data_IF_857959760349
#
_entry.id   IF_857959760349
#
_cell.length_a   1.000
_cell.length_b   1.000
_cell.length_c   1.000
_cell.angle_alpha   90.00
_cell.angle_beta   90.00
_cell.angle_gamma   90.00
#
_symmetry.space_group_name_H-M   'P 1'
#
loop_
_entity.id
_entity.type
_entity.pdbx_description
1 polymer ?
#
# COMPACT_ATOMS: atom_id res chain seq x y z
N UNK A 1 -66.00 25.74 -23.20
CA UNK A 1 -64.84 25.14 -24.32
C UNK A 1 -64.40 25.93 -24.54
N UNK A 2 -62.59 25.75 -24.11
CA UNK A 2 -61.53 26.91 -24.46
C UNK A 2 -61.01 25.80 -23.93
N UNK A 3 -59.48 25.17 -24.95
CA UNK A 3 -58.30 24.64 -24.90
C UNK A 3 -57.30 24.64 -23.46
N UNK A 4 -57.02 23.85 -22.96
CA UNK A 4 -56.03 23.82 -22.25
C UNK A 4 -54.67 23.14 -23.38
N UNK A 5 -53.50 23.83 -23.68
CA UNK A 5 -52.64 23.31 -24.60
C UNK A 5 -51.53 22.99 -23.39
N UNK A 6 -51.60 21.89 -23.20
CA UNK A 6 -50.34 21.10 -22.41
C UNK A 6 -48.78 21.01 -23.45
N UNK A 7 -47.71 22.24 -22.35
CA UNK A 7 -46.70 22.14 -22.84
C UNK A 7 -45.68 20.96 -22.30
N UNK A 8 -45.20 19.80 -23.44
CA UNK A 8 -44.32 18.79 -22.98
C UNK A 8 -42.95 19.33 -22.84
N UNK A 9 -42.21 19.63 -21.74
CA UNK A 9 -41.06 19.68 -21.73
C UNK A 9 -40.35 18.29 -21.58
N UNK A 10 -39.91 17.76 -22.48
CA UNK A 10 -38.52 16.28 -22.70
C UNK A 10 -37.51 16.94 -21.33
N UNK A 11 -37.76 16.56 -20.06
CA UNK A 11 -36.27 16.32 -19.40
C UNK A 11 -35.06 15.33 -19.85
N UNK A 12 -34.29 15.97 -20.43
CA UNK A 12 -32.88 14.75 -21.21
C UNK A 12 -32.29 14.95 -19.62
N UNK A 13 -32.75 13.53 -18.74
CA UNK A 13 -31.67 13.14 -17.65
C UNK A 13 -30.39 12.46 -18.46
N UNK A 14 -29.33 13.43 -18.59
CA UNK A 14 -27.96 12.50 -18.79
C UNK A 14 -27.69 12.10 -17.20
N UNK A 15 -27.57 10.64 -17.24
CA UNK A 15 -27.16 10.04 -15.93
C UNK A 15 -25.62 9.98 -16.39
N UNK A 16 -24.32 11.10 -15.76
CA UNK A 16 -23.50 10.53 -15.49
C UNK A 16 -23.32 9.74 -14.26
N UNK A 17 -22.93 8.55 -15.41
CA UNK A 17 -22.05 7.65 -14.47
C UNK A 17 -20.97 7.69 -14.38
N UNK A 18 -20.64 8.44 -13.08
CA UNK A 18 -19.67 8.04 -12.78
C UNK A 18 -19.16 6.95 -12.68
N UNK A 19 -17.78 6.81 -13.41
CA UNK A 19 -17.26 5.95 -13.55
C UNK A 19 -16.27 5.86 -12.57
N UNK A 20 -16.17 5.02 -11.76
CA UNK A 20 -15.66 4.84 -10.35
C UNK A 20 -13.75 4.61 -10.90
N UNK A 21 -13.14 5.00 -10.76
CA UNK A 21 -11.46 4.87 -10.94
C UNK A 21 -10.79 3.93 -10.73
N UNK A 22 -10.71 3.17 -11.14
CA UNK A 22 -9.44 2.11 -10.94
C UNK A 22 -8.46 2.56 -10.32
N UNK A 23 -8.06 2.24 -9.37
CA UNK A 23 -6.99 2.33 -9.18
C UNK A 23 -5.63 0.60 -8.53
N UNK A 24 -4.55 1.18 -9.19
CA UNK A 24 -3.54 -0.50 -9.36
C UNK A 24 -2.97 -0.13 -8.23
N UNK A 25 -3.01 -1.32 -7.47
CA UNK A 25 -1.86 -2.14 -6.56
C UNK A 25 -0.75 -1.72 -6.66
N UNK A 26 -0.10 -2.04 -7.54
CA UNK A 26 1.11 -1.35 -7.88
C UNK A 26 1.77 -0.57 -9.28
N UNK A 27 2.64 -0.23 -9.09
CA UNK A 27 3.17 0.79 -10.34
C UNK A 27 4.88 -0.30 -10.21
N UNK A 28 4.80 0.04 -11.94
CA UNK A 28 5.80 -1.46 -12.68
C UNK A 28 6.78 -0.10 -13.11
N UNK A 29 8.29 -0.24 -12.92
CA UNK A 29 9.45 0.25 -13.49
C UNK A 29 9.83 -1.11 -14.36
N UNK A 30 10.90 -0.14 -14.52
CA UNK A 30 11.96 -1.27 -15.69
C UNK A 30 12.74 -1.45 -14.89
N UNK A 31 13.41 -2.96 -15.44
CA UNK A 31 14.56 -3.87 -14.48
C UNK A 31 15.54 -3.09 -14.23
N UNK A 32 16.12 -3.38 -13.10
CA UNK A 32 16.58 -2.96 -12.26
C UNK A 32 17.57 -3.99 -11.01
N UNK A 33 19.09 -3.36 -11.30
CA UNK A 33 19.90 -4.34 -9.63
C UNK A 33 19.37 -4.07 -8.29
N UNK A 34 19.22 -4.74 -7.67
CA UNK A 34 18.87 -4.76 -6.25
C UNK A 34 19.46 -2.99 -5.09
N UNK A 35 20.87 -3.20 -5.74
CA UNK A 35 21.89 -2.37 -5.27
C UNK A 35 21.22 -1.06 -5.98
N UNK A 36 20.84 -0.86 -7.21
CA UNK A 36 20.66 0.50 -7.86
C UNK A 36 19.62 1.01 -6.96
N UNK A 37 18.55 0.09 -7.01
CA UNK A 37 17.06 0.32 -6.63
C UNK A 37 17.31 1.47 -4.98
N UNK A 38 17.94 -0.07 -4.63
CA UNK A 38 18.32 0.86 -3.06
C UNK A 38 18.97 2.59 -2.95
N UNK A 39 20.07 2.42 -3.73
CA UNK A 39 20.87 3.35 -4.00
C UNK A 39 20.05 4.76 -4.12
N UNK A 40 19.29 4.17 -5.62
CA UNK A 40 18.12 5.58 -5.66
C UNK A 40 16.94 5.83 -5.08
N UNK A 41 16.26 5.04 -4.16
CA UNK A 41 15.49 4.90 -3.16
C UNK A 41 16.29 6.14 -2.21
N UNK A 42 17.03 5.51 -1.61
CA UNK A 42 17.87 6.80 -0.60
C UNK A 42 18.24 8.28 -0.84
N UNK A 43 18.89 8.08 -2.34
CA UNK A 43 18.95 9.55 -2.35
C UNK A 43 17.70 10.11 -2.96
N UNK A 44 16.81 9.99 -3.15
CA UNK A 44 15.30 10.47 -3.20
C UNK A 44 14.78 10.65 -2.09
N UNK A 45 15.20 10.37 -0.64
CA UNK A 45 14.55 10.87 0.64
C UNK A 45 13.73 9.70 1.13
N UNK A 46 13.81 8.04 0.70
CA UNK A 46 13.71 7.36 1.47
C UNK A 46 14.44 6.58 2.21
N UNK A 47 13.74 6.55 3.65
CA UNK A 47 14.45 5.33 4.66
C UNK A 47 14.47 3.87 3.87
N UNK A 48 15.51 3.07 3.67
CA UNK A 48 15.64 1.52 3.58
C UNK A 48 15.39 0.94 5.11
N UNK A 49 14.28 0.44 5.47
CA UNK A 49 13.93 -0.30 6.89
C UNK A 49 14.25 -1.80 6.98
N UNK A 50 14.22 -2.64 6.00
CA UNK A 50 14.78 -3.76 5.49
C UNK A 50 14.90 -3.94 4.03
N UNK A 51 15.57 -4.97 3.60
CA UNK A 51 16.00 -5.59 2.30
C UNK A 51 15.90 -7.27 2.81
N UNK A 52 14.94 -7.72 2.27
CA UNK A 52 15.07 -9.26 2.15
C UNK A 52 14.21 -10.03 0.91
N UNK A 53 15.82 -11.31 0.65
CA UNK A 53 15.69 -11.54 -1.04
C UNK A 53 15.48 -10.12 -1.68
N UNK A 54 14.45 -10.31 -2.53
CA UNK A 54 14.04 -9.11 -3.95
C UNK A 54 13.53 -7.58 -3.06
N UNK A 55 13.21 -7.81 -2.47
CA UNK A 55 11.87 -7.05 -1.94
C UNK A 55 12.77 -5.61 -0.74
N UNK A 56 12.48 -4.39 -0.90
CA UNK A 56 13.12 -3.58 -0.25
C UNK A 56 11.77 -2.80 0.42
N UNK A 57 11.96 -2.65 1.97
CA UNK A 57 10.87 -1.89 2.28
C UNK A 57 10.72 -0.80 2.88
N UNK A 58 10.54 0.07 2.73
CA UNK A 58 10.81 1.51 2.59
C UNK A 58 10.12 2.32 3.29
N UNK A 59 10.39 3.91 3.68
CA UNK A 59 9.38 4.88 4.22
C UNK A 59 9.71 6.19 3.97
N UNK A 60 8.82 7.14 4.09
CA UNK A 60 9.78 8.34 4.09
C UNK A 60 9.01 9.54 5.14
N UNK A 61 9.04 10.16 5.34
CA UNK A 61 7.97 11.03 5.94
C UNK A 61 6.57 11.55 5.93
N UNK A 62 6.08 11.50 4.61
CA UNK A 62 4.79 11.42 3.80
C UNK A 62 4.01 9.79 4.63
N UNK A 63 4.73 9.18 4.09
CA UNK A 63 3.84 7.53 4.70
C UNK A 63 4.14 7.48 6.14
N UNK A 64 5.53 7.87 7.44
CA UNK A 64 5.15 7.61 8.33
C UNK A 64 3.84 9.04 9.03
N UNK A 65 3.22 10.20 8.45
CA UNK A 65 2.67 10.75 9.41
C UNK A 65 0.80 9.89 9.28
N UNK A 66 0.95 8.93 8.34
CA UNK A 66 -0.47 8.00 8.44
C UNK A 66 -0.75 7.67 9.29
N UNK A 67 -0.14 6.99 10.29
CA UNK A 67 0.31 6.27 11.69
C UNK A 67 -0.53 4.85 11.35
N UNK A 68 -0.54 4.05 9.78
CA UNK A 68 -1.48 3.04 9.63
C UNK A 68 -0.31 2.01 9.00
N UNK A 69 -0.58 0.82 8.19
CA UNK A 69 0.44 0.20 7.73
C UNK A 69 0.55 0.91 6.44
N UNK A 70 0.09 1.47 5.95
CA UNK A 70 1.01 2.56 4.96
C UNK A 70 2.00 3.77 5.11
N UNK A 71 2.08 3.15 6.16
CA UNK A 71 3.57 3.96 6.95
C UNK A 71 4.76 3.62 6.21
N UNK A 72 5.01 2.05 5.67
CA UNK A 72 6.08 1.23 4.61
C UNK A 72 5.12 1.00 3.26
N UNK A 73 6.42 0.83 2.45
CA UNK A 73 5.35 0.29 1.20
C UNK A 73 6.72 -0.88 0.90
N UNK A 74 6.17 -1.86 0.08
CA UNK A 74 7.90 -2.51 -0.09
C UNK A 74 7.73 -2.46 -1.69
N UNK A 75 9.06 -2.62 -2.27
CA UNK A 75 9.29 -2.45 -3.98
C UNK A 75 10.00 -3.76 -3.55
N UNK A 76 9.59 -4.86 -5.05
CA UNK A 76 10.00 -5.93 -5.10
C UNK A 76 10.97 -5.21 -6.52
N UNK A 77 12.10 -6.52 -6.29
CA UNK A 77 13.09 -5.93 -7.55
C UNK A 77 13.45 -7.23 -8.46
N UNK A 78 12.63 -7.73 -9.24
CA UNK A 78 12.41 -8.84 -10.12
C UNK A 78 12.94 -8.51 -11.23
N UNK A 79 13.33 -10.01 -11.94
CA UNK A 79 13.64 -9.80 -13.35
C UNK A 79 13.27 -8.86 -14.09
N UNK A 80 11.75 -8.92 -14.60
CA UNK A 80 10.92 -8.28 -15.52
C UNK A 80 10.44 -7.32 -15.01
N UNK A 81 11.26 -7.04 -13.67
CA UNK A 81 10.91 -5.28 -13.61
C UNK A 81 10.89 -4.95 -12.26
N UNK A 82 10.63 -3.75 -11.61
CA UNK A 82 10.33 -3.12 -10.56
C UNK A 82 9.37 -3.36 -10.37
N UNK A 83 9.07 -3.57 -9.41
CA UNK A 83 7.39 -3.34 -8.57
C UNK A 83 7.22 -2.78 -7.49
N UNK A 84 6.66 -1.38 -7.05
CA UNK A 84 6.65 -0.83 -6.09
C UNK A 84 4.71 -0.74 -5.63
N UNK A 85 4.20 -0.79 -4.18
CA UNK A 85 3.00 -0.43 -3.96
C UNK A 85 2.80 0.44 -3.71
N UNK A 86 1.48 0.98 -4.56
CA UNK A 86 1.00 2.40 -5.00
C UNK A 86 -0.04 2.48 -3.62
N UNK A 87 0.84 3.82 -3.04
CA UNK A 87 0.72 4.37 -2.07
C UNK A 87 -0.93 4.67 -2.28
N UNK A 88 -1.48 5.26 -3.10
CA UNK A 88 -3.07 5.67 -3.16
C UNK A 88 -3.80 4.62 -2.80
N UNK A 89 -3.24 3.33 -3.81
CA UNK A 89 -4.20 2.33 -3.45
C UNK A 89 -4.11 1.43 -1.95
N UNK A 90 -3.15 1.58 -1.46
CA UNK A 90 -3.33 1.28 -0.09
C UNK A 90 -3.69 2.35 1.02
N UNK A 91 -3.34 3.55 0.53
CA UNK A 91 -3.50 4.68 1.46
C UNK A 91 -5.42 4.76 1.39
N UNK A 92 -6.13 4.58 0.39
CA UNK A 92 -7.62 3.99 0.37
C UNK A 92 -7.95 2.73 1.05
N UNK A 93 -7.50 2.05 0.94
CA UNK A 93 -7.53 0.46 1.77
C UNK A 93 -7.30 0.85 3.14
N UNK A 94 -6.08 1.33 3.76
CA UNK A 94 -5.79 1.63 5.16
C UNK A 94 -6.42 3.08 6.17
N UNK A 95 -6.59 3.86 5.04
CA UNK A 95 -7.18 4.88 5.45
C UNK A 95 -8.48 5.36 5.51
N UNK A 96 -9.25 4.58 4.75
CA UNK A 96 -10.83 4.94 4.16
C UNK A 96 -11.00 6.31 3.99
N UNK A 97 -12.09 6.59 4.68
CA UNK A 97 -12.65 8.13 4.82
C UNK A 97 -11.48 8.82 5.17
N UNK A 98 -10.25 8.74 5.75
CA UNK A 98 -9.42 9.80 6.27
C UNK A 98 -8.03 10.18 5.02
N UNK A 99 -8.43 9.05 4.14
CA UNK A 99 -7.53 9.08 3.06
C UNK A 99 -7.88 10.42 1.93
N UNK A 100 -6.55 11.61 1.40
CA UNK A 100 -7.07 12.66 0.88
C UNK A 100 -6.70 12.20 -0.66
N UNK A 101 -7.09 12.69 -1.83
CA UNK A 101 -6.31 12.23 -3.23
C UNK A 101 -5.18 13.13 -3.00
N UNK A 102 -4.50 12.73 -3.69
CA UNK A 102 -3.09 13.04 -4.18
C UNK A 102 -2.28 13.44 -2.49
N UNK A 103 -2.87 12.40 -1.48
CA UNK A 103 -2.15 12.88 -0.15
C UNK A 103 -0.51 12.19 -0.27
N UNK A 104 -0.30 11.40 -1.06
CA UNK A 104 1.12 11.00 -1.67
C UNK A 104 2.14 11.88 -2.32
N UNK A 105 1.44 12.61 -2.99
CA UNK A 105 1.84 13.25 -3.98
C UNK A 105 3.98 13.45 -4.09
N UNK A 106 4.18 13.66 -2.87
CA UNK A 106 5.74 13.67 -2.59
C UNK A 106 6.22 12.26 -2.67
N UNK A 107 5.13 11.43 -2.26
CA UNK A 107 6.22 10.31 -2.29
C UNK A 107 5.85 9.48 -3.57
N UNK A 108 5.05 9.71 -4.26
CA UNK A 108 4.94 9.32 -6.11
C UNK A 108 6.15 10.43 -6.47
N UNK A 109 6.71 11.32 -6.79
CA UNK A 109 7.32 12.01 -7.21
C UNK A 109 8.86 11.41 -6.82
N UNK A 110 8.97 11.37 -5.82
CA UNK A 110 10.28 10.96 -5.22
C UNK A 110 10.01 9.19 -6.01
N UNK A 111 9.24 8.34 -5.72
CA UNK A 111 9.51 6.73 -6.15
C UNK A 111 9.36 7.13 -8.38
N UNK A 112 8.99 8.04 -8.78
CA UNK A 112 9.47 8.25 -10.18
C UNK A 112 10.56 9.12 -10.66
N UNK A 113 11.38 9.38 -9.62
CA UNK A 113 12.65 10.14 -9.93
C UNK A 113 13.29 8.94 -9.78
N UNK A 114 13.25 8.05 -8.30
CA UNK A 114 13.96 6.62 -7.82
C UNK A 114 14.27 5.52 -9.32
N UNK A 115 12.89 5.69 -9.95
CA UNK A 115 12.59 4.51 -10.34
C UNK A 115 12.39 4.81 -12.01
N UNK A 116 12.21 5.86 -12.10
CA UNK A 116 11.87 6.52 -13.81
C UNK A 116 10.44 6.33 -13.93
N UNK A 117 10.16 5.67 -14.99
CA UNK A 117 8.74 5.89 -16.07
C UNK A 117 7.87 4.56 -15.22
N UNK A 118 6.99 5.19 -14.26
CA UNK A 118 5.96 3.89 -13.76
C UNK A 118 4.47 4.39 -14.30
N UNK A 119 4.04 2.83 -14.60
CA UNK A 119 2.93 2.68 -14.67
C UNK A 119 2.23 1.59 -13.81
N UNK A 120 0.77 1.87 -14.09
CA UNK A 120 0.20 0.77 -12.87
C UNK A 120 0.14 -0.31 -13.87
N UNK A 121 0.18 -1.68 -12.49
CA UNK A 121 -0.64 -2.55 -12.82
C UNK A 121 -1.63 -2.78 -13.45
N UNK A 122 -1.74 -4.56 -13.41
CA UNK A 122 -3.01 -4.91 -14.10
C UNK A 122 -4.31 -5.14 -13.08
N UNK A 123 -3.12 -5.88 -11.69
CA UNK A 123 -4.06 -5.56 -10.30
C UNK A 123 -4.46 -3.99 -10.45
N UNK A 124 -5.93 -4.03 -10.20
CA UNK A 124 -6.82 -2.53 -9.98
C UNK A 124 -7.78 -3.24 -9.04
N UNK A 125 -8.57 -1.85 -8.41
CA UNK A 125 -9.87 -1.79 -7.70
C UNK A 125 -10.48 -0.54 -7.76
N UNK A 126 -11.93 -1.07 -7.49
CA UNK A 126 -12.12 0.46 -7.74
C UNK A 126 -11.99 1.36 -6.33
N UNK A 127 -11.78 2.90 -6.97
CA UNK A 127 -11.57 3.74 -5.43
C UNK A 127 -12.43 3.39 -4.42
N UNK A 128 -13.64 3.47 -4.72
CA UNK A 128 -15.12 2.82 -3.87
C UNK A 128 -15.24 1.83 -3.05
N UNK A 129 -14.12 0.67 -3.80
CA UNK A 129 -14.30 -0.52 -2.90
C UNK A 129 -13.44 -0.38 -2.25
N UNK A 130 -12.34 -0.03 -2.19
CA UNK A 130 -11.09 0.03 -1.42
C UNK A 130 -11.25 0.24 -0.01
N UNK A 131 -11.93 0.97 0.20
CA UNK A 131 -12.04 1.06 2.10
C UNK A 131 -13.04 0.22 2.32
N UNK A 132 -13.40 -0.59 1.70
CA UNK A 132 -14.69 -1.86 1.93
C UNK A 132 -13.81 -3.39 1.63
N UNK A 133 -12.76 -3.31 1.47
CA UNK A 133 -12.20 -4.54 0.72
C UNK A 133 -12.42 -5.93 2.32
N UNK A 134 -12.65 -6.73 1.90
CA UNK A 134 -12.13 -7.64 2.77
C UNK A 134 -12.20 -9.01 1.83
N UNK A 135 -10.78 -9.54 2.82
CA UNK A 135 -10.24 -10.76 2.01
C UNK A 135 -11.34 -12.14 2.01
N UNK A 136 -11.39 -11.96 3.33
CA UNK A 136 -12.53 -12.77 4.08
C UNK A 136 -14.05 -12.56 4.55
N UNK A 137 -15.00 -12.78 3.90
CA UNK A 137 -16.44 -12.78 4.99
C UNK A 137 -16.09 -12.68 6.21
N UNK A 138 -16.20 -11.54 7.36
CA UNK A 138 -16.09 -11.74 8.79
C UNK A 138 -14.65 -11.46 8.83
N UNK A 139 -13.43 -10.78 8.15
CA UNK A 139 -12.58 -10.40 8.83
C UNK A 139 -12.48 -8.94 9.44
N UNK A 140 -11.92 -8.85 10.44
CA UNK A 140 -11.89 -7.65 10.53
C UNK A 140 -11.59 -6.28 10.01
N UNK A 141 -12.43 -4.96 9.95
CA UNK A 141 -11.80 -3.45 8.96
C UNK A 141 -10.43 -3.33 9.90
N UNK A 142 -9.30 -2.86 9.07
CA UNK A 142 -8.01 -2.05 9.31
C UNK A 142 -8.02 -1.02 10.54
N UNK A 143 -9.29 -0.58 10.66
CA UNK A 143 -9.53 0.53 12.06
C UNK A 143 -10.24 -0.21 13.15
N UNK A 144 -10.15 -1.74 12.84
CA UNK A 144 -10.54 -2.74 14.08
C UNK A 144 -9.63 -3.38 14.37
N UNK A 145 -8.22 -3.20 15.10
CA UNK A 145 -7.32 -3.53 15.20
C UNK A 145 -7.12 -4.94 16.57
N UNK A 146 -7.11 -6.11 16.21
CA UNK A 146 -7.29 -6.62 17.68
C UNK A 146 -6.17 -6.64 18.52
N UNK A 147 -6.21 -6.24 19.76
CA UNK A 147 -4.94 -6.32 20.88
C UNK A 147 -4.54 -7.65 20.83
N UNK A 148 -3.34 -7.80 20.53
CA UNK A 148 -2.91 -9.34 20.82
C UNK A 148 -1.77 -9.69 22.82
N UNK A 149 -1.20 -8.42 22.62
CA UNK A 149 -0.60 -8.08 23.53
C UNK A 149 -0.47 -6.87 24.28
N UNK A 150 -0.09 -7.05 25.71
CA UNK A 150 0.51 -5.51 26.26
C UNK A 150 1.80 -4.94 26.18
N UNK A 151 1.76 -3.48 25.55
CA UNK A 151 2.76 -2.27 25.10
C UNK A 151 4.32 -2.67 26.04
N UNK A 152 4.01 -2.56 27.62
CA UNK A 152 5.08 -2.49 28.40
C UNK A 152 6.15 -3.78 28.31
N UNK A 153 5.61 -4.82 28.05
CA UNK A 153 6.78 -6.20 27.91
C UNK A 153 6.88 -6.71 26.58
N UNK A 154 6.34 -5.80 25.56
CA UNK A 154 6.78 -6.57 24.00
C UNK A 154 7.87 -5.16 23.41
N UNK A 155 7.95 -3.89 23.88
CA UNK A 155 8.82 -3.25 23.28
C UNK A 155 10.57 -3.59 24.04
N UNK A 156 10.84 -4.30 24.95
CA UNK A 156 12.20 -4.74 25.49
C UNK A 156 12.05 -6.79 24.47
N UNK A 157 10.99 -7.11 24.28
CA UNK A 157 11.45 -8.26 23.87
C UNK A 157 11.35 -7.72 21.98
N UNK A 158 10.88 -7.10 21.64
CA UNK A 158 11.34 -6.30 19.90
C UNK A 158 12.79 -6.20 20.24
N UNK A 159 13.79 -5.42 20.92
CA UNK A 159 15.17 -5.54 20.69
C UNK A 159 16.19 -6.61 21.04
N UNK A 160 16.82 -7.21 20.07
CA UNK A 160 17.54 -8.31 19.93
C UNK A 160 16.46 -9.39 19.63
N UNK A 161 15.51 -9.57 19.13
CA UNK A 161 14.63 -10.80 18.73
C UNK A 161 14.81 -10.97 16.77
N UNK A 162 15.59 -12.14 16.16
CA UNK A 162 16.00 -12.27 14.89
C UNK A 162 14.86 -12.53 14.02
N UNK A 163 13.43 -12.49 14.74
CA UNK A 163 12.29 -12.60 13.78
C UNK A 163 12.12 -11.36 13.81
N UNK A 164 12.31 -10.21 14.15
CA UNK A 164 12.26 -8.53 13.40
C UNK A 164 13.04 -8.33 12.31
N UNK A 165 12.66 -8.15 11.43
CA UNK A 165 13.11 -7.56 10.31
C UNK A 165 13.50 -5.68 10.80
N UNK A 166 12.27 -5.17 11.04
CA UNK A 166 12.61 -3.93 11.53
C UNK A 166 11.50 -3.05 12.51
N UNK A 167 11.38 -2.35 12.70
CA UNK A 167 10.67 -1.56 13.50
C UNK A 167 10.70 -0.27 13.20
N UNK A 168 9.97 0.46 13.02
CA UNK A 168 9.43 2.48 12.35
C UNK A 168 8.55 2.98 13.64
N UNK A 169 9.38 4.04 14.45
CA UNK A 169 8.17 4.88 15.65
C UNK A 169 7.45 5.71 14.44
N UNK A 170 6.02 6.03 14.64
CA UNK A 170 5.60 6.79 14.18
C UNK A 170 4.93 8.03 14.87
N UNK A 171 4.38 9.07 14.02
CA UNK A 171 4.30 10.13 15.05
C UNK A 171 3.95 10.09 16.14
N UNK A 172 2.24 9.68 15.92
CA UNK A 172 1.56 8.81 17.19
C UNK A 172 2.06 8.30 18.38
N UNK A 173 3.38 7.86 18.04
CA UNK A 173 3.90 7.20 19.36
C UNK A 173 3.55 5.71 18.87
N UNK A 174 2.95 5.25 17.78
CA UNK A 174 2.62 4.25 17.78
C UNK A 174 4.09 3.61 16.87
N UNK A 175 4.56 2.18 17.29
CA UNK A 175 5.32 1.15 16.50
C UNK A 175 4.88 0.21 15.99
N UNK A 176 5.30 0.68 14.51
CA UNK A 176 5.21 -0.38 13.23
C UNK A 176 6.23 -1.49 13.00
N UNK A 177 5.95 -2.94 13.32
CA UNK A 177 6.99 -4.19 13.57
C UNK A 177 7.12 -4.22 12.49
N UNK A 178 7.82 -4.90 11.11
CA UNK A 178 7.90 -5.83 10.47
C UNK A 178 8.93 -7.30 10.53
N UNK A 179 7.99 -8.54 10.44
CA UNK A 179 8.28 -9.61 10.80
C UNK A 179 8.50 -10.53 9.85
N UNK A 180 10.00 -11.16 10.15
CA UNK A 180 10.27 -12.37 9.14
C UNK A 180 9.18 -13.34 9.26
N UNK A 181 8.96 -13.77 8.16
CA UNK A 181 8.28 -14.82 7.64
C UNK A 181 8.79 -16.37 7.85
N UNK A 182 8.35 -17.10 8.53
CA UNK A 182 8.77 -18.71 8.65
C UNK A 182 9.20 -19.17 7.89
N UNK A 183 10.22 -20.30 7.45
CA UNK A 183 10.39 -20.74 6.24
C UNK A 183 9.34 -21.43 5.24
N UNK A 184 8.43 -22.10 6.45
CA UNK A 184 7.24 -22.86 5.91
C UNK A 184 6.37 -22.06 5.00
N UNK A 185 6.15 -20.68 5.67
CA UNK A 185 5.07 -19.49 4.81
C UNK A 185 5.58 -19.02 4.25
N UNK A 186 6.98 -18.65 4.13
CA UNK A 186 8.05 -18.36 2.71
C UNK A 186 7.61 -18.70 1.17
N UNK A 187 7.20 -20.60 1.38
CA UNK A 187 7.52 -21.35 0.95
C UNK A 187 5.73 -21.34 0.34
N UNK A 188 4.96 -20.96 1.03
CA UNK A 188 3.71 -20.76 0.40
C UNK A 188 3.51 -19.75 -0.59
N UNK A 189 4.44 -18.49 -1.21
CA UNK A 189 4.36 -18.25 -2.10
C UNK A 189 5.30 -18.56 -3.31
N UNK A 190 5.96 -19.54 -3.31
CA UNK A 190 6.58 -20.04 -4.29
C UNK A 190 5.44 -21.53 -4.82
N UNK A 191 4.55 -22.12 -3.94
CA UNK A 191 3.58 -22.69 -4.02
C UNK A 191 2.28 -21.78 -4.95
N UNK A 192 2.17 -20.73 -4.80
CA UNK A 192 1.15 -20.06 -5.54
C UNK A 192 1.97 -19.27 -6.36
N UNK A 193 3.18 -19.72 -6.94
CA UNK A 193 3.36 -18.93 -8.61
C UNK A 193 3.04 -17.72 -8.04
N UNK A 194 3.00 -17.09 -6.91
CA UNK A 194 3.03 -15.52 -7.26
C UNK A 194 4.08 -14.79 -6.78
N UNK A 195 5.56 -15.38 -7.52
CA UNK A 195 6.86 -14.64 -7.84
C UNK A 195 6.89 -13.24 -8.10
N UNK A 196 6.19 -12.66 -8.56
CA UNK A 196 6.19 -10.72 -9.19
C UNK A 196 5.44 -10.45 -8.38
N UNK A 197 4.73 -10.49 -6.84
CA UNK A 197 4.24 -9.25 -6.26
C UNK A 197 4.73 -9.20 -4.91
N UNK A 198 4.98 -7.86 -4.81
CA UNK A 198 5.61 -7.48 -3.13
C UNK A 198 5.15 -7.63 -2.19
N UNK A 199 3.82 -8.30 -2.09
CA UNK A 199 2.63 -8.32 -1.42
C UNK A 199 3.06 -9.15 0.30
N UNK A 200 4.16 -10.20 0.12
CA UNK A 200 4.47 -11.32 1.52
C UNK A 200 5.76 -11.36 2.17
N UNK A 201 6.44 -10.20 2.31
CA UNK A 201 7.86 -9.84 3.07
C UNK A 201 7.49 -8.35 3.52
N UNK A 202 7.82 -8.21 4.56
CA UNK A 202 7.64 -8.60 5.97
C UNK A 202 5.92 -8.74 6.10
N UNK A 203 5.56 -9.15 7.09
CA UNK A 203 4.18 -9.24 7.53
C UNK A 203 3.98 -8.11 8.89
N UNK A 204 3.30 -6.78 8.74
CA UNK A 204 3.53 -5.49 9.37
C UNK A 204 2.39 -6.20 10.63
N UNK A 205 2.78 -5.54 12.11
CA UNK A 205 1.88 -5.92 13.42
C UNK A 205 2.00 -4.11 13.60
N UNK A 206 0.75 -3.60 14.20
CA UNK A 206 1.11 -2.03 14.85
C UNK A 206 0.58 -2.03 16.21
#
# INVERSE_FOLDING_TARGET
>A
MKKIITSLVIGLLLTVSAVAQSIPAYLVGASASLGDVESKLKTNGFEILATTDNVVTITNDELKKTNTYVATLHVYVGKSGVRVQNPDYFGLAYLGDKYKQGQFATTLEALKKSLGSLKGSEEKLGADELPDYHFMMGMPYFDEPITVANKAKIYNQLQGNDNILYSVSLPNGTILVGHKLSNETSKFLKTLKQTHNSQILPYEAL
#
